data_IF_727395439979
#
_entry.id   IF_727395439979
#
_cell.length_a   1.000
_cell.length_b   1.000
_cell.length_c   1.000
_cell.angle_alpha   90.00
_cell.angle_beta   90.00
_cell.angle_gamma   90.00
#
_symmetry.space_group_name_H-M   'P 1'
#
loop_
_entity.id
_entity.type
_entity.pdbx_description
1 polymer ?
#
# COMPACT_ATOMS: atom_id res chain seq x y z
N UNK A 1 9.53 -4.30 -9.46
CA UNK A 1 9.86 -4.57 -10.74
C UNK A 1 10.67 -3.64 -11.80
N UNK A 2 11.40 -4.31 -12.70
CA UNK A 2 12.50 -3.70 -13.13
C UNK A 2 12.18 -3.34 -14.62
N UNK A 3 12.84 -2.51 -15.15
CA UNK A 3 12.17 -1.75 -16.61
C UNK A 3 13.57 -1.39 -16.87
N UNK A 4 14.22 -2.38 -17.80
CA UNK A 4 15.63 -2.28 -18.62
C UNK A 4 15.47 -2.29 -20.52
N UNK A 5 16.06 -1.11 -20.75
CA UNK A 5 16.29 -1.00 -22.28
C UNK A 5 17.42 -1.15 -22.53
N UNK A 6 17.86 -1.87 -23.40
CA UNK A 6 19.15 -2.87 -24.21
C UNK A 6 18.89 -1.20 -25.05
N UNK A 7 20.57 -0.88 -24.96
CA UNK A 7 20.66 0.18 -25.81
C UNK A 7 21.04 -0.02 -27.31
N UNK A 8 21.51 -1.45 -27.28
CA UNK A 8 21.77 -1.63 -28.95
C UNK A 8 20.50 -2.39 -29.63
N UNK A 9 19.56 -2.67 -29.29
CA UNK A 9 18.09 -3.03 -29.88
C UNK A 9 17.73 -1.42 -30.06
N UNK A 10 17.90 0.11 -29.37
CA UNK A 10 17.74 0.91 -29.78
C UNK A 10 17.91 1.48 -31.35
N UNK A 11 19.53 1.48 -31.08
CA UNK A 11 20.80 1.83 -32.12
C UNK A 11 20.27 1.15 -33.25
N UNK A 12 19.72 0.34 -33.65
CA UNK A 12 19.02 -0.36 -34.48
C UNK A 12 17.86 0.31 -35.01
N UNK A 13 16.84 0.38 -34.42
CA UNK A 13 15.95 1.31 -34.53
C UNK A 13 15.64 2.40 -34.68
N UNK A 14 16.79 3.59 -34.56
CA UNK A 14 16.89 4.77 -34.37
C UNK A 14 18.52 5.57 -35.46
N UNK A 15 18.81 4.25 -36.07
CA UNK A 15 19.78 4.95 -37.26
C UNK A 15 21.16 5.54 -36.56
N UNK A 16 20.88 6.56 -37.39
CA UNK A 16 22.33 7.78 -37.61
C UNK A 16 22.01 8.66 -36.10
N UNK A 17 20.62 8.76 -35.65
CA UNK A 17 20.06 9.16 -34.07
C UNK A 17 21.01 8.82 -32.86
N UNK A 18 21.44 7.61 -32.90
CA UNK A 18 22.27 6.92 -32.22
C UNK A 18 22.98 7.90 -31.20
N UNK A 19 23.28 8.89 -31.29
CA UNK A 19 23.85 9.67 -29.98
C UNK A 19 22.86 10.39 -29.42
N UNK A 20 21.61 10.05 -29.34
CA UNK A 20 20.69 10.23 -28.76
C UNK A 20 19.36 8.87 -28.42
N UNK A 21 20.46 8.18 -28.37
CA UNK A 21 19.70 6.59 -28.03
C UNK A 21 19.55 6.62 -26.38
N UNK A 22 20.46 6.87 -25.52
CA UNK A 22 20.44 6.93 -24.26
C UNK A 22 19.08 7.95 -23.86
N UNK A 23 19.24 9.21 -24.08
CA UNK A 23 18.37 10.31 -24.10
C UNK A 23 16.86 9.53 -24.00
N UNK A 24 16.73 9.17 -25.26
CA UNK A 24 15.19 8.23 -25.86
C UNK A 24 14.82 7.18 -24.61
N UNK A 25 16.11 6.24 -24.19
CA UNK A 25 15.32 5.03 -23.13
C UNK A 25 15.47 5.35 -21.94
N UNK A 26 16.40 6.65 -21.51
CA UNK A 26 16.02 7.59 -20.18
C UNK A 26 14.86 7.84 -19.85
N UNK A 27 14.14 8.45 -20.99
CA UNK A 27 13.20 9.29 -21.14
C UNK A 27 11.79 8.24 -21.36
N UNK A 28 11.82 7.58 -21.92
CA UNK A 28 10.42 6.64 -22.15
C UNK A 28 10.63 5.50 -20.45
N UNK A 29 11.98 5.04 -20.12
CA UNK A 29 11.98 4.49 -18.66
C UNK A 29 11.17 5.29 -17.75
N UNK A 30 11.48 6.46 -17.75
CA UNK A 30 11.13 7.32 -16.66
C UNK A 30 9.54 7.70 -16.98
N UNK A 31 9.43 7.88 -17.85
CA UNK A 31 7.57 8.20 -18.21
C UNK A 31 6.71 7.20 -18.30
N UNK A 32 7.67 5.57 -18.42
CA UNK A 32 6.59 4.24 -18.17
C UNK A 32 6.47 4.15 -16.67
N UNK A 33 7.80 4.61 -16.24
CA UNK A 33 7.93 4.15 -14.57
C UNK A 33 6.52 5.15 -14.10
N UNK A 34 7.04 6.12 -14.39
CA UNK A 34 5.72 7.20 -13.92
C UNK A 34 4.42 6.90 -13.97
N UNK A 35 3.98 6.67 -15.40
CA UNK A 35 2.60 6.35 -15.36
C UNK A 35 1.94 5.31 -14.91
N UNK A 36 3.23 3.85 -15.18
CA UNK A 36 2.53 2.63 -14.16
C UNK A 36 2.54 2.82 -12.66
N UNK A 37 2.92 3.93 -12.18
CA UNK A 37 2.88 4.36 -11.20
C UNK A 37 1.83 5.12 -10.48
N UNK A 38 0.89 5.80 -11.65
CA UNK A 38 -0.21 6.15 -11.37
C UNK A 38 -1.25 5.46 -11.45
N UNK A 39 -0.99 4.45 -12.65
CA UNK A 39 -1.89 3.38 -13.25
C UNK A 39 -2.11 2.71 -11.62
N UNK A 40 -1.02 1.88 -11.34
CA UNK A 40 -0.79 1.08 -9.78
C UNK A 40 -1.61 2.03 -8.75
N UNK A 41 -1.60 2.90 -8.32
CA UNK A 41 -2.28 3.57 -7.42
C UNK A 41 -3.80 4.40 -7.42
N UNK A 42 -4.02 3.78 -8.52
CA UNK A 42 -5.68 3.85 -9.23
C UNK A 42 -5.86 2.40 -8.73
N UNK A 43 -5.57 0.97 -9.09
CA UNK A 43 -6.32 0.18 -9.13
C UNK A 43 -6.19 0.33 -7.35
N UNK A 44 -5.13 0.34 -6.68
CA UNK A 44 -5.35 0.34 -5.20
C UNK A 44 -6.47 0.90 -4.79
N UNK A 45 -7.20 1.93 -5.39
CA UNK A 45 -8.57 2.30 -4.75
C UNK A 45 -9.45 1.47 -5.01
N UNK A 46 -9.51 0.25 -6.01
CA UNK A 46 -10.56 -0.61 -6.14
C UNK A 46 -10.65 -1.89 -5.66
N UNK A 47 -8.69 -1.71 -5.45
CA UNK A 47 -8.43 -3.64 -4.77
C UNK A 47 -8.62 -3.21 -3.20
N UNK A 48 -8.05 -2.35 -2.66
CA UNK A 48 -7.99 -2.29 -1.23
C UNK A 48 -9.63 -1.59 -0.83
N UNK A 49 -10.04 -2.15 0.29
CA UNK A 49 -11.30 -1.75 1.40
C UNK A 49 -11.54 -0.53 1.59
N UNK A 50 -12.26 0.21 1.35
CA UNK A 50 -12.10 1.69 1.44
C UNK A 50 -10.73 2.88 0.84
N UNK A 51 -9.99 1.57 0.27
CA UNK A 51 -8.73 2.78 -0.84
C UNK A 51 -7.68 2.44 0.08
N UNK A 52 -6.69 3.09 -0.12
CA UNK A 52 -5.42 3.58 0.21
C UNK A 52 -4.87 4.26 0.72
N UNK A 53 -4.72 4.70 2.40
CA UNK A 53 -4.28 5.39 3.44
C UNK A 53 -3.02 6.13 2.39
N UNK A 54 -3.27 7.52 2.78
CA UNK A 54 -2.32 8.69 2.14
C UNK A 54 -0.53 7.99 2.67
N UNK A 55 -0.44 7.29 3.58
CA UNK A 55 0.59 6.69 3.73
C UNK A 55 1.23 5.62 2.90
N UNK A 56 0.14 4.50 2.59
CA UNK A 56 0.26 3.58 1.72
C UNK A 56 0.78 4.11 0.23
N UNK A 57 -0.09 4.91 -0.67
CA UNK A 57 0.28 5.63 -1.19
C UNK A 57 1.69 5.68 -1.77
N UNK A 58 2.29 6.74 -0.33
CA UNK A 58 3.54 7.62 -0.49
C UNK A 58 4.65 5.86 -0.58
N UNK A 59 4.05 5.05 -0.41
CA UNK A 59 5.42 3.79 -0.20
C UNK A 59 5.57 3.32 -1.66
N UNK A 60 4.63 3.27 -2.39
CA UNK A 60 4.86 2.91 -3.95
C UNK A 60 6.01 4.05 -4.43
N UNK A 61 6.92 3.55 -4.76
CA UNK A 61 7.91 4.77 -5.23
C UNK A 61 8.64 4.25 -6.38
N UNK A 62 9.22 4.55 -7.42
CA UNK A 62 10.19 4.27 -7.62
C UNK A 62 11.60 4.88 -8.02
N UNK A 63 12.74 4.26 -8.80
CA UNK A 63 14.04 5.02 -9.03
C UNK A 63 13.95 4.96 -10.48
N UNK A 64 14.52 5.93 -10.90
CA UNK A 64 14.64 6.38 -12.50
C UNK A 64 15.72 6.38 -12.97
N UNK A 65 15.68 6.15 -14.77
CA UNK A 65 17.09 5.61 -15.28
C UNK A 65 18.06 7.00 -15.38
N UNK A 66 19.06 7.10 -15.36
CA UNK A 66 19.96 7.70 -15.69
C UNK A 66 20.71 7.87 -17.29
N UNK A 67 20.81 8.34 -17.85
CA UNK A 67 21.74 8.53 -19.30
C UNK A 67 22.80 7.35 -19.46
N UNK A 68 23.69 7.08 -17.96
CA UNK A 68 24.84 6.38 -17.97
C UNK A 68 23.88 4.79 -17.39
N UNK A 69 23.08 4.52 -16.94
CA UNK A 69 21.83 3.67 -16.10
C UNK A 69 20.84 3.40 -16.41
N UNK A 70 20.65 2.91 -17.47
CA UNK A 70 19.43 2.84 -18.27
C UNK A 70 18.36 1.60 -17.67
N UNK A 71 18.05 1.55 -16.32
CA UNK A 71 17.18 1.05 -15.00
C UNK A 71 16.65 1.80 -14.49
N UNK A 72 15.59 1.60 -14.31
CA UNK A 72 14.38 2.09 -13.80
C UNK A 72 13.76 1.09 -13.07
N UNK A 73 13.65 1.19 -11.57
CA UNK A 73 12.46 0.35 -10.45
C UNK A 73 11.35 0.66 -10.03
N UNK A 74 10.51 0.30 -9.86
CA UNK A 74 9.12 0.31 -9.10
C UNK A 74 9.09 -0.23 -8.19
N UNK A 75 9.08 -0.17 -6.94
CA UNK A 75 8.52 -0.75 -5.81
C UNK A 75 7.92 -0.08 -4.69
N UNK A 76 7.32 -1.38 -3.50
CA UNK A 76 6.99 -0.67 -2.31
C UNK A 76 8.32 -0.16 -1.42
N UNK A 77 7.81 0.68 -0.58
CA UNK A 77 9.28 0.90 0.31
C UNK A 77 9.36 0.13 1.56
N UNK A 78 10.36 -0.96 1.63
CA UNK A 78 10.31 -1.82 2.74
C UNK A 78 10.00 -1.58 4.05
N UNK A 79 10.23 -0.01 4.48
CA UNK A 79 9.47 -0.38 5.70
C UNK A 79 7.92 -0.43 6.13
N UNK A 80 7.20 -0.89 4.93
CA UNK A 80 6.35 -1.08 4.95
C UNK A 80 5.23 -2.83 4.83
N UNK A 81 5.60 -3.27 5.81
CA UNK A 81 5.72 -5.33 6.27
C UNK A 81 4.25 -5.43 5.58
N UNK A 82 3.40 -4.22 6.52
CA UNK A 82 1.92 -4.92 6.04
C UNK A 82 1.57 -5.66 4.47
N UNK A 83 2.30 -4.19 3.71
CA UNK A 83 1.43 -4.15 1.78
C UNK A 83 2.08 -5.70 1.61
N UNK A 84 3.41 -6.57 1.96
CA UNK A 84 4.03 -7.59 1.47
C UNK A 84 2.68 -8.84 1.84
N UNK A 85 1.55 -8.41 3.38
CA UNK A 85 0.64 -9.34 3.65
C UNK A 85 -0.78 -9.18 2.57
N UNK A 86 -0.70 -7.85 2.16
CA UNK A 86 -1.69 -7.74 1.51
C UNK A 86 -1.71 -8.43 -0.26
N UNK A 87 -0.26 -8.34 -0.68
CA UNK A 87 0.05 -8.59 -1.70
C UNK A 87 0.31 -9.84 -1.89
N UNK A 88 0.98 -10.78 -0.84
CA UNK A 88 1.21 -12.59 -0.61
C UNK A 88 0.07 -12.75 0.08
N UNK A 89 -0.40 -12.16 1.07
CA UNK A 89 -1.11 -12.68 2.23
C UNK A 89 -0.31 -13.40 3.47
N UNK A 90 -1.24 -14.24 3.97
CA UNK A 90 -0.07 -14.84 5.47
C UNK A 90 -0.12 -14.08 6.48
N UNK A 91 0.43 -14.47 7.98
CA UNK A 91 -0.11 -14.17 8.94
C UNK A 91 0.24 -12.70 9.59
N UNK A 92 -0.53 -12.38 9.98
CA UNK A 92 -0.48 -10.77 10.23
C UNK A 92 -0.60 -10.92 12.12
N UNK A 93 0.08 -10.38 12.61
CA UNK A 93 0.77 -10.75 14.43
C UNK A 93 0.47 -9.54 14.99
N UNK A 94 0.59 -9.43 16.29
CA UNK A 94 0.32 -8.08 17.07
C UNK A 94 1.69 -7.45 17.28
N UNK A 95 1.82 -6.20 16.88
CA UNK A 95 2.89 -5.38 17.02
C UNK A 95 2.97 -4.56 17.99
N UNK A 96 3.87 -4.74 19.09
CA UNK A 96 3.89 -4.29 20.16
C UNK A 96 2.94 -4.01 20.94
N UNK A 97 1.78 -4.61 20.85
CA UNK A 97 0.62 -5.51 21.89
C UNK A 97 0.61 -6.88 22.19
N UNK A 98 0.51 -7.37 22.92
CA UNK A 98 -0.33 -9.04 23.28
C UNK A 98 -1.15 -9.21 22.28
N UNK A 99 -2.12 -8.54 21.66
CA UNK A 99 -3.55 -9.02 20.93
C UNK A 99 -3.63 -7.88 19.90
N UNK A 100 -4.01 -8.64 19.10
CA UNK A 100 -4.29 -7.64 17.66
C UNK A 100 -5.90 -6.64 17.84
N UNK A 101 -5.88 -5.81 17.48
CA UNK A 101 -7.16 -4.82 17.87
C UNK A 101 -8.11 -4.82 16.93
N UNK A 102 -9.36 -5.12 16.64
CA UNK A 102 -10.24 -4.98 15.59
C UNK A 102 -11.12 -4.77 16.24
N UNK A 103 -11.95 -3.41 15.70
CA UNK A 103 -13.12 -3.22 16.06
C UNK A 103 -13.85 -3.08 15.69
N UNK A 104 -14.81 -3.08 16.48
CA UNK A 104 -16.78 -3.22 16.10
C UNK A 104 -16.97 -2.27 15.25
N UNK A 105 -17.37 -1.88 14.23
CA UNK A 105 -17.49 -1.07 13.16
C UNK A 105 -18.60 -0.07 13.73
N UNK A 106 -19.56 -0.54 14.20
CA UNK A 106 -21.01 0.43 14.36
C UNK A 106 -20.74 1.09 15.86
N UNK A 107 -19.05 0.58 16.61
CA UNK A 107 -19.41 0.93 17.64
C UNK A 107 -18.10 1.66 18.16
N UNK A 108 -17.03 1.80 17.49
CA UNK A 108 -15.92 2.73 17.25
C UNK A 108 -15.58 3.61 16.19
N UNK A 109 -15.52 4.74 16.11
CA UNK A 109 -15.14 5.77 15.21
C UNK A 109 -13.82 5.90 14.61
N UNK A 110 -14.00 5.11 13.47
CA UNK A 110 -13.34 4.76 12.44
C UNK A 110 -12.75 6.22 11.74
N UNK A 111 -11.41 5.92 11.31
CA UNK A 111 -11.04 7.08 9.69
C UNK A 111 -11.91 6.68 8.37
N UNK A 112 -11.87 7.41 7.77
CA UNK A 112 -12.47 7.40 5.77
C UNK A 112 -12.28 5.64 5.49
N UNK A 113 -10.91 5.32 5.70
CA UNK A 113 -10.04 4.02 5.50
C UNK A 113 -10.49 2.91 6.32
N UNK A 114 -11.19 3.63 7.23
CA UNK A 114 -11.63 1.95 8.36
C UNK A 114 -10.76 1.42 9.57
N UNK A 115 -9.64 2.46 9.61
CA UNK A 115 -8.61 2.61 10.65
C UNK A 115 -9.00 3.00 11.79
N UNK A 116 -8.84 2.28 13.12
CA UNK A 116 -8.77 2.72 13.99
C UNK A 116 -7.80 3.96 14.28
N UNK A 117 -8.24 5.48 14.72
CA UNK A 117 -6.74 6.33 14.71
C UNK A 117 -5.82 6.38 16.04
N UNK A 118 -4.12 6.06 15.68
CA UNK A 118 -3.10 6.34 16.25
C UNK A 118 -3.78 6.84 17.76
N UNK A 119 -3.37 5.82 18.60
CA UNK A 119 -3.65 6.28 20.02
C UNK A 119 -5.55 6.21 20.55
N UNK A 120 -6.01 5.76 19.84
CA UNK A 120 -7.30 6.04 20.66
C UNK A 120 -8.38 5.38 20.95
N UNK A 121 -7.57 3.97 20.98
CA UNK A 121 -7.84 2.83 22.23
C UNK A 121 -7.18 3.31 23.52
N UNK A 122 -5.78 3.65 24.01
CA UNK A 122 -5.49 4.11 25.10
C UNK A 122 -6.31 5.23 25.27
N UNK A 123 -6.25 6.22 24.85
CA UNK A 123 -7.58 7.18 25.24
C UNK A 123 -8.75 6.93 25.36
N UNK A 124 -9.23 5.92 24.94
CA UNK A 124 -10.58 5.58 25.40
C UNK A 124 -10.79 4.45 26.53
N UNK A 125 -9.39 3.79 27.12
CA UNK A 125 -9.33 2.85 27.95
C UNK A 125 -8.92 3.97 29.23
N UNK A 126 -8.61 4.76 29.52
CA UNK A 126 -8.10 5.89 30.24
C UNK A 126 -9.89 7.04 30.66
N UNK A 127 -10.69 6.65 30.30
CA UNK A 127 -12.04 7.31 30.42
C UNK A 127 -12.39 6.33 32.07
N UNK A 128 -13.47 7.23 32.78
CA UNK A 128 -14.18 6.71 33.88
C UNK A 128 -14.98 5.31 32.92
N UNK A 129 -15.66 5.39 32.07
CA UNK A 129 -16.87 4.84 31.53
C UNK A 129 -15.87 3.84 30.56
N UNK A 130 -14.75 3.44 30.65
CA UNK A 130 -14.19 2.47 29.88
C UNK A 130 -13.49 1.56 30.50
N UNK A 131 -13.22 0.31 29.56
CA UNK A 131 -12.06 -0.96 30.63
C UNK A 131 -11.27 -1.72 29.08
N UNK A 132 -10.09 -2.18 29.06
CA UNK A 132 -9.66 -3.33 28.95
C UNK A 132 -9.45 -4.21 29.47
N UNK A 133 -10.28 -5.39 28.99
CA UNK A 133 -10.41 -6.75 29.76
C UNK A 133 -11.21 -8.01 29.53
N UNK A 134 -11.66 -8.61 30.16
CA UNK A 134 -12.40 -9.61 29.81
C UNK A 134 -13.51 -9.18 31.06
N UNK A 135 -14.83 -9.10 30.49
CA UNK A 135 -16.09 -8.85 31.34
C UNK A 135 -16.16 -10.22 32.01
N UNK A 136 -16.50 -9.86 33.35
CA UNK A 136 -17.16 -10.27 34.91
C UNK A 136 -16.16 -11.38 35.08
N UNK A 137 -14.79 -11.43 35.15
CA UNK A 137 -13.20 -12.25 35.80
C UNK A 137 -13.27 -13.15 35.32
N UNK A 138 -14.20 -13.22 33.96
CA UNK A 138 -14.07 -14.72 33.13
C UNK A 138 -12.51 -14.38 32.63
N UNK A 139 -11.58 -15.93 32.30
CA UNK A 139 -9.91 -16.00 31.49
C UNK A 139 -10.49 -16.04 30.25
N UNK A 140 -11.90 -16.08 29.48
CA UNK A 140 -12.40 -16.51 28.38
C UNK A 140 -12.01 -15.26 27.44
N UNK A 141 -10.62 -15.25 26.59
CA UNK A 141 -10.06 -14.46 26.22
C UNK A 141 -10.61 -14.36 24.78
N UNK A 142 -11.86 -15.03 24.52
CA UNK A 142 -12.57 -14.79 22.77
C UNK A 142 -13.62 -13.47 23.88
N UNK A 143 -14.16 -13.10 25.15
CA UNK A 143 -14.73 -11.95 25.23
C UNK A 143 -13.53 -10.71 25.66
N UNK A 144 -12.26 -10.82 25.15
CA UNK A 144 -11.80 -10.15 25.67
C UNK A 144 -11.69 -8.61 24.49
N UNK A 145 -11.56 -7.01 24.71
CA UNK A 145 -12.21 -6.27 24.26
C UNK A 145 -11.85 -4.81 25.17
N UNK A 146 -12.22 -3.86 24.32
CA UNK A 146 -12.25 -2.40 24.89
C UNK A 146 -13.20 -2.50 25.04
N UNK A 147 -14.45 -2.34 26.05
CA UNK A 147 -15.96 -1.81 26.21
C UNK A 147 -16.00 -0.40 26.93
N UNK A 148 -16.74 -0.34 27.27
CA UNK A 148 -17.76 1.08 27.32
C UNK A 148 -19.11 0.38 27.98
N UNK A 149 -18.90 1.45 29.33
CA UNK A 149 -20.26 1.40 30.16
C UNK A 149 -21.26 2.04 29.83
N UNK A 150 -22.82 1.45 29.73
CA UNK A 150 -23.50 2.27 29.03
C UNK A 150 -24.73 2.57 30.16
N UNK A 151 -25.76 3.40 30.94
CA UNK A 151 -26.91 3.78 31.66
C UNK A 151 -25.79 3.63 33.41
N UNK A 152 -26.70 4.17 33.87
CA UNK A 152 -26.41 3.97 35.33
C UNK A 152 -27.04 3.21 36.55
N UNK A 153 -26.91 3.08 37.54
CA UNK A 153 -26.90 1.61 38.98
C UNK A 153 -27.39 0.18 38.04
N UNK A 154 -28.85 -0.20 38.32
CA UNK A 154 -28.76 -1.43 37.58
C UNK A 154 -28.90 -1.84 36.21
N UNK A 155 -29.36 -0.23 35.53
CA UNK A 155 -29.59 -1.10 34.22
C UNK A 155 -28.04 -0.68 33.66
N UNK A 156 -26.94 -0.60 34.24
CA UNK A 156 -25.37 -1.00 33.15
C UNK A 156 -25.34 -1.57 32.52
N UNK A 157 -24.93 -1.68 30.92
CA UNK A 157 -24.97 -2.53 29.67
C UNK A 157 -23.66 -2.31 29.46
N UNK A 158 -22.45 -3.37 28.96
CA UNK A 158 -21.68 -3.68 28.58
C UNK A 158 -21.60 -3.61 26.81
N UNK A 159 -21.43 -2.36 26.37
CA UNK A 159 -21.07 -2.32 24.96
C UNK A 159 -19.17 -2.59 24.49
N UNK A 160 -19.16 -3.65 23.57
CA UNK A 160 -18.12 -4.04 23.05
C UNK A 160 -17.61 -2.89 21.96
N UNK A 161 -16.18 -2.73 22.35
CA UNK A 161 -15.40 -1.62 21.05
C UNK A 161 -14.78 -1.90 20.12
N UNK A 162 -14.03 -2.95 20.67
CA UNK A 162 -12.82 -3.66 19.99
C UNK A 162 -13.22 -5.57 20.53
N UNK A 163 -12.38 -5.76 19.78
CA UNK A 163 -11.95 -8.01 19.99
C UNK A 163 -10.43 -7.22 20.10
N UNK A 164 -9.56 -8.15 21.25
CA UNK A 164 -8.59 -8.41 21.49
C UNK A 164 -8.02 -9.67 21.87
N UNK A 165 -8.70 -10.37 21.11
CA UNK A 165 -8.83 -11.97 21.42
C UNK A 165 -8.05 -12.50 20.78
N UNK A 166 -7.28 -12.34 19.59
CA UNK A 166 -6.19 -13.41 18.66
C UNK A 166 -5.17 -11.99 18.55
N UNK A 167 -3.53 -13.34 18.48
CA UNK A 167 -2.62 -12.93 18.91
C UNK A 167 -2.08 -12.97 17.55
N UNK A 168 -2.73 -13.32 16.48
CA UNK A 168 -2.43 -13.38 15.05
C UNK A 168 -3.57 -13.77 14.34
N UNK A 169 -3.80 -13.20 13.02
CA UNK A 169 -4.68 -13.79 12.11
C UNK A 169 -4.36 -14.14 10.49
N UNK A 170 -4.18 -15.30 10.00
CA UNK A 170 -4.28 -15.49 8.86
C UNK A 170 -5.42 -14.20 7.59
N UNK A 171 -4.59 -13.60 7.07
CA UNK A 171 -4.50 -12.82 5.69
C UNK A 171 -4.58 -13.37 4.23
N UNK A 172 -5.58 -12.48 3.56
CA UNK A 172 -5.86 -13.61 2.13
C UNK A 172 -5.03 -12.36 1.59
N UNK A 173 -4.45 -12.99 0.25
CA UNK A 173 -4.23 -12.19 -0.87
C UNK A 173 -5.62 -11.36 -1.12
N UNK A 174 -5.00 -9.92 -1.32
CA UNK A 174 -6.03 -9.25 -1.68
C UNK A 174 -5.90 -8.16 -2.79
N UNK A 175 -4.45 -7.92 -3.31
CA UNK A 175 -4.09 -7.15 -4.55
C UNK A 175 -2.79 -7.71 -5.35
N UNK A 176 -3.12 -8.22 -6.47
CA UNK A 176 -2.00 -8.48 -7.27
C UNK A 176 -1.13 -7.12 -7.94
N UNK A 177 -0.72 -5.98 -7.11
CA UNK A 177 0.28 -5.46 -7.50
C UNK A 177 1.39 -5.32 -7.81
N UNK A 178 1.89 -5.91 -7.91
CA UNK A 178 3.41 -6.41 -8.28
C UNK A 178 3.00 -6.61 -10.06
N UNK A 179 2.12 -7.49 -10.24
CA UNK A 179 1.45 -8.33 -12.08
C UNK A 179 1.36 -7.03 -12.40
N UNK A 180 -0.29 -6.46 -12.02
CA UNK A 180 -0.74 -5.67 -12.20
C UNK A 180 0.72 -4.37 -12.86
N UNK A 181 1.40 -4.22 -11.97
CA UNK A 181 2.40 -2.73 -12.78
C UNK A 181 3.08 -3.36 -13.78
N UNK A 182 3.20 -4.63 -13.59
CA UNK A 182 4.40 -5.06 -14.90
C UNK A 182 3.44 -5.23 -16.03
N UNK A 183 1.98 -5.67 -16.36
CA UNK A 183 1.41 -5.26 -17.40
C UNK A 183 1.45 -3.72 -17.75
N UNK A 184 1.09 -3.05 -16.92
CA UNK A 184 1.25 -1.50 -16.99
C UNK A 184 2.28 -0.95 -18.10
N UNK A 185 3.81 -1.75 -17.62
CA UNK A 185 4.82 -1.06 -17.85
C UNK A 185 5.17 -1.69 -18.96
N UNK A 186 4.60 -3.08 -19.43
CA UNK A 186 4.86 -3.90 -20.82
C UNK A 186 4.10 -2.87 -21.83
N UNK A 187 2.62 -2.84 -21.45
CA UNK A 187 1.94 -2.02 -22.12
C UNK A 187 2.37 -0.25 -22.43
N UNK A 188 2.93 0.64 -21.78
CA UNK A 188 3.38 1.55 -21.86
C UNK A 188 4.51 2.05 -22.61
N UNK A 189 5.43 0.62 -22.09
CA UNK A 189 6.82 0.96 -22.59
C UNK A 189 7.23 1.35 -24.32
N UNK A 190 6.52 0.73 -25.16
CA UNK A 190 7.02 0.79 -26.24
C UNK A 190 6.35 2.03 -27.24
N UNK A 191 5.11 2.55 -26.38
CA UNK A 191 4.29 4.13 -27.09
C UNK A 191 5.48 4.65 -26.48
N UNK A 192 5.73 4.47 -25.22
CA UNK A 192 6.72 5.90 -24.70
C UNK A 192 8.23 5.88 -25.52
N UNK A 193 8.56 4.74 -25.67
CA UNK A 193 9.83 5.15 -26.57
C UNK A 193 9.63 5.68 -28.01
N UNK A 194 8.59 5.76 -28.53
CA UNK A 194 8.18 5.84 -30.10
C UNK A 194 8.04 7.51 -29.67
N UNK A 195 7.16 8.17 -28.48
CA UNK A 195 7.17 9.81 -28.07
C UNK A 195 8.87 10.23 -27.63
N UNK A 196 8.93 9.46 -26.85
CA UNK A 196 10.57 10.20 -26.86
C UNK A 196 11.71 9.98 -28.07
N UNK A 197 11.50 9.08 -28.78
CA UNK A 197 12.17 9.01 -29.94
C UNK A 197 11.62 10.33 -30.98
N UNK A 198 10.34 10.54 -31.31
CA UNK A 198 10.14 11.34 -32.13
C UNK A 198 10.25 12.68 -31.15
N UNK A 199 10.04 13.26 -29.76
CA UNK A 199 10.57 14.43 -29.40
C UNK A 199 11.87 14.68 -29.37
N UNK A 200 12.76 13.75 -29.50
CA UNK A 200 14.61 13.63 -30.15
C UNK A 200 14.77 13.99 -31.02
N UNK A 201 13.97 13.75 -32.23
CA UNK A 201 13.90 14.12 -33.70
C UNK A 201 13.72 15.35 -33.79
N UNK A 202 12.13 15.85 -33.18
CA UNK A 202 12.21 17.21 -33.20
C UNK A 202 12.49 18.22 -32.32
N UNK A 203 13.95 17.84 -31.80
CA UNK A 203 14.63 18.90 -31.14
C UNK A 203 16.12 18.71 -31.15
N UNK A 204 16.14 17.86 -32.26
CA UNK A 204 17.64 17.55 -32.90
C UNK A 204 17.86 18.68 -33.63
N UNK A 205 19.19 19.74 -33.20
CA UNK A 205 19.78 20.67 -33.99
C UNK A 205 21.29 20.19 -34.42
#
# INVERSE_FOLDING_TARGET
MKVLIDPHALENLLGPMFKQAAFVAQKAINDTLFQARKDTLHQMKTHIDRGPTPWTKRSLRYSKASKNYLQGTLYFHYNRPYMKTIIDGGTVKADGSKFLVVPVKSKMKLTKQGNIRRGRVRALANKPNHFVGTPGDSNDLNKRGLYRIKGRGKNKKLERMTYQNQRERKARKTYDGPELAQRFIKRKLQGNIFKAAKRAIATAR
#
